data_IF_904235497481
#
_entry.id   IF_904235497481
#
_cell.length_a   1.000
_cell.length_b   1.000
_cell.length_c   1.000
_cell.angle_alpha   90.00
_cell.angle_beta   90.00
_cell.angle_gamma   90.00
#
_symmetry.space_group_name_H-M   'P 1'
#
loop_
_entity.id
_entity.type
_entity.pdbx_description
1 polymer ?
#
# COMPACT_ATOMS: atom_id res chain seq x y z
N UNK A 1 -1.51 7.52 -12.21
CA UNK A 1 -1.75 6.13 -13.06
C UNK A 1 -3.38 6.49 -12.78
N UNK A 2 -3.66 6.17 -14.21
CA UNK A 2 -5.31 6.24 -14.13
C UNK A 2 -6.36 5.13 -13.42
N UNK A 3 -7.12 5.50 -12.66
CA UNK A 3 -8.25 4.18 -12.06
C UNK A 3 -8.62 2.92 -12.93
N UNK A 4 -9.08 3.37 -14.23
CA UNK A 4 -8.87 2.13 -15.11
C UNK A 4 -8.15 0.93 -15.12
N UNK A 5 -6.33 1.54 -15.02
CA UNK A 5 -4.95 0.83 -15.31
C UNK A 5 -5.12 0.47 -14.05
N UNK A 6 -5.28 0.65 -13.02
CA UNK A 6 -5.24 0.03 -11.48
C UNK A 6 -5.95 -1.01 -11.41
N UNK A 7 -7.28 -0.84 -11.61
CA UNK A 7 -8.51 -1.59 -11.60
C UNK A 7 -8.26 -2.79 -12.31
N UNK A 8 -7.59 -2.65 -13.74
CA UNK A 8 -7.41 -3.63 -15.00
C UNK A 8 -6.12 -4.34 -14.48
N UNK A 9 -4.96 -3.76 -13.89
CA UNK A 9 -3.77 -4.48 -13.63
C UNK A 9 -4.11 -6.20 -11.94
N UNK A 10 -5.17 -5.48 -10.96
CA UNK A 10 -5.46 -5.79 -9.99
C UNK A 10 -6.50 -6.86 -10.37
N UNK A 11 -7.36 -7.02 -11.19
CA UNK A 11 -7.96 -7.84 -11.85
C UNK A 11 -7.53 -9.08 -12.48
N UNK A 12 -6.31 -8.69 -13.39
CA UNK A 12 -5.44 -9.60 -14.39
C UNK A 12 -4.69 -10.25 -13.60
N UNK A 13 -4.02 -9.34 -12.33
CA UNK A 13 -2.95 -10.29 -11.10
C UNK A 13 -4.07 -11.19 -10.11
N UNK A 14 -5.54 -10.98 -10.40
CA UNK A 14 -6.36 -11.72 -9.33
C UNK A 14 -6.05 -11.53 -8.04
N UNK A 15 -6.30 -10.08 -7.76
CA UNK A 15 -5.88 -9.30 -6.52
C UNK A 15 -7.14 -9.17 -5.95
N UNK A 16 -7.91 -9.74 -4.65
CA UNK A 16 -9.12 -9.29 -3.95
C UNK A 16 -8.43 -8.19 -2.83
N UNK A 17 -9.12 -7.12 -3.35
CA UNK A 17 -8.72 -5.89 -2.38
C UNK A 17 -10.43 -5.36 -1.23
N UNK A 18 -10.11 -4.71 -0.56
CA UNK A 18 -11.50 -3.94 0.14
C UNK A 18 -11.23 -2.72 -0.40
N UNK A 19 -9.93 -1.72 -0.48
CA UNK A 19 -10.30 -0.49 -0.78
C UNK A 19 -9.15 -0.19 -1.80
N UNK A 20 -9.34 1.05 -2.38
CA UNK A 20 -8.21 1.56 -3.49
C UNK A 20 -8.44 2.85 -3.15
N UNK A 21 -7.11 3.88 -2.27
CA UNK A 21 -7.22 4.83 -2.15
C UNK A 21 -6.14 6.08 -3.07
N UNK A 22 -6.60 7.33 -3.64
CA UNK A 22 -6.04 8.19 -4.76
C UNK A 22 -4.84 8.46 -3.27
N UNK A 23 -4.12 8.32 -3.78
CA UNK A 23 -3.05 9.07 -3.09
C UNK A 23 -1.56 10.11 -3.47
N UNK A 24 -1.08 11.30 -2.85
CA UNK A 24 -0.18 12.06 -3.59
C UNK A 24 1.10 11.16 -4.33
N UNK A 25 1.25 11.80 -5.58
CA UNK A 25 2.32 11.20 -6.46
C UNK A 25 3.73 10.86 -5.05
N UNK A 26 4.20 9.42 -4.56
CA UNK A 26 5.13 9.42 -3.68
C UNK A 26 6.57 9.96 -3.76
N UNK A 27 6.94 9.96 -5.33
CA UNK A 27 8.28 10.35 -6.02
C UNK A 27 8.13 12.15 -5.92
N UNK A 28 6.94 12.50 -6.44
CA UNK A 28 7.20 13.92 -6.94
C UNK A 28 6.60 14.73 -6.05
N UNK A 29 5.65 14.25 -5.00
CA UNK A 29 5.38 15.05 -3.59
C UNK A 29 6.24 15.08 -2.26
N UNK A 30 7.09 13.90 -2.25
CA UNK A 30 8.63 14.04 -1.05
C UNK A 30 9.58 14.50 -1.60
N UNK A 31 9.80 14.22 -2.49
CA UNK A 31 11.59 15.06 -3.08
C UNK A 31 11.57 16.53 -3.58
N UNK A 32 10.69 16.79 -3.37
CA UNK A 32 10.15 18.69 -3.73
C UNK A 32 10.07 18.59 -5.47
N UNK A 33 9.77 17.83 -5.87
CA UNK A 33 9.03 18.03 -6.72
C UNK A 33 8.01 19.28 -7.69
N UNK A 34 7.17 19.14 -8.38
CA UNK A 34 6.21 19.70 -9.33
C UNK A 34 4.85 19.39 -8.75
N UNK A 35 4.27 20.13 -7.61
CA UNK A 35 3.14 19.10 -6.92
C UNK A 35 1.95 19.39 -7.75
N UNK A 36 1.33 20.33 -8.67
CA UNK A 36 0.93 19.89 -9.53
C UNK A 36 0.72 18.97 -10.38
N UNK A 37 1.92 18.29 -10.58
CA UNK A 37 2.43 17.11 -10.93
C UNK A 37 2.09 15.75 -10.48
N UNK A 38 2.36 16.23 -8.90
CA UNK A 38 2.18 14.89 -7.99
C UNK A 38 0.68 14.59 -7.93
N UNK A 39 -0.35 15.90 -7.96
CA UNK A 39 -1.90 15.81 -7.98
C UNK A 39 -2.15 14.97 -9.26
N UNK A 40 -1.72 15.10 -10.32
CA UNK A 40 -2.24 15.12 -11.56
C UNK A 40 -1.80 13.65 -11.89
N UNK A 41 -0.84 13.03 -11.40
CA UNK A 41 -0.12 12.05 -11.92
C UNK A 41 -0.28 11.00 -9.95
N UNK A 42 -1.82 10.92 -9.58
CA UNK A 42 -1.40 10.26 -8.21
C UNK A 42 -1.29 8.65 -8.21
N UNK A 43 -0.41 8.38 -7.32
CA UNK A 43 -0.28 6.78 -6.97
C UNK A 43 -1.29 6.40 -6.09
N UNK A 44 -1.72 5.06 -5.97
CA UNK A 44 -3.00 4.42 -5.18
C UNK A 44 -2.27 3.53 -4.34
N UNK A 45 -3.25 3.55 -2.99
CA UNK A 45 -2.95 2.76 -2.01
C UNK A 45 -4.06 1.96 -1.77
N UNK A 46 -3.33 0.79 -2.11
CA UNK A 46 -4.06 -0.87 -1.89
C UNK A 46 -4.45 -1.44 -0.81
N UNK A 47 -5.23 -1.30 -0.16
CA UNK A 47 -5.94 -2.18 0.89
C UNK A 47 -6.50 -3.37 0.50
N UNK A 48 -5.55 -4.77 1.12
CA UNK A 48 -5.92 -5.85 0.80
C UNK A 48 -5.90 -6.77 2.12
N UNK A 49 -5.83 -7.88 2.30
CA UNK A 49 -6.22 -8.80 3.72
C UNK A 49 -4.71 -8.82 3.99
N UNK A 50 -3.99 -8.66 3.51
CA UNK A 50 -2.37 -9.18 3.15
C UNK A 50 -1.65 -7.74 3.82
N UNK A 51 -2.17 -6.46 4.16
CA UNK A 51 -1.76 -4.85 4.58
C UNK A 51 -1.88 -4.33 3.08
N UNK A 52 -1.36 -3.11 3.13
CA UNK A 52 -1.51 -1.88 2.23
C UNK A 52 -0.33 -2.31 1.09
N UNK A 53 -0.52 -1.98 0.31
CA UNK A 53 -0.23 -2.18 -1.38
C UNK A 53 -0.07 -0.50 -1.74
N UNK A 54 1.32 -0.02 -2.20
CA UNK A 54 1.42 1.35 -2.83
C UNK A 54 1.59 0.84 -4.45
N UNK A 55 1.33 1.71 -5.42
CA UNK A 55 1.73 1.43 -6.79
C UNK A 55 1.34 2.70 -7.06
N UNK A 56 2.44 2.86 -8.25
CA UNK A 56 2.09 4.06 -9.02
C UNK A 56 2.80 4.38 -10.29
N UNK A 57 3.25 5.53 -11.07
CA UNK A 57 3.87 6.13 -11.79
C UNK A 57 5.18 6.89 -11.24
N UNK A 58 6.65 6.16 -11.60
CA UNK A 58 7.88 6.93 -10.88
C UNK A 58 8.18 7.14 -12.22
N UNK A 59 8.65 8.38 -12.33
CA UNK A 59 8.82 8.75 -14.25
C UNK A 59 8.74 8.00 -15.53
N UNK A 60 9.25 6.83 -15.72
CA UNK A 60 8.96 5.86 -16.48
C UNK A 60 8.75 4.28 -16.22
N UNK A 61 8.97 4.46 -15.10
CA UNK A 61 8.29 3.07 -14.50
C UNK A 61 7.01 3.22 -13.37
N UNK A 62 6.30 1.97 -13.70
CA UNK A 62 5.50 1.48 -12.16
C UNK A 62 6.24 1.25 -10.98
N UNK A 63 6.35 1.86 -9.65
CA UNK A 63 6.89 1.72 -8.39
C UNK A 63 5.49 0.69 -7.90
N UNK A 64 5.85 -0.14 -6.76
CA UNK A 64 5.00 -1.30 -6.47
C UNK A 64 6.23 -1.59 -5.28
N UNK A 65 5.29 -0.89 -4.26
CA UNK A 65 5.68 -0.96 -2.80
C UNK A 65 5.01 -1.62 -1.65
N UNK A 66 5.47 -2.57 -1.24
CA UNK A 66 4.90 -3.57 -0.28
C UNK A 66 5.10 -3.90 1.36
N UNK A 67 5.81 -2.55 1.58
CA UNK A 67 6.67 -2.63 3.00
C UNK A 67 5.13 -2.52 3.92
N UNK A 68 4.21 -2.22 4.03
CA UNK A 68 3.34 -2.63 4.94
C UNK A 68 2.54 -3.60 5.03
N UNK A 69 3.39 -4.84 4.28
CA UNK A 69 2.96 -6.17 4.92
C UNK A 69 4.09 -6.73 4.97
N UNK A 70 3.60 -7.94 5.51
CA UNK A 70 4.38 -8.97 5.97
C UNK A 70 5.17 -9.76 5.46
N UNK A 71 5.27 -9.95 3.99
CA UNK A 71 6.64 -10.38 3.28
C UNK A 71 7.83 -9.32 3.23
N UNK A 72 8.83 -9.79 2.83
CA UNK A 72 10.21 -9.23 2.83
C UNK A 72 10.85 -10.41 2.00
N UNK A 73 11.33 -10.10 1.01
CA UNK A 73 11.93 -10.93 -0.30
C UNK A 73 11.67 -10.44 -1.64
N UNK A 74 12.54 -10.80 -2.92
CA UNK A 74 12.20 -10.83 -4.11
C UNK A 74 11.33 -11.48 -4.65
N UNK A 75 10.53 -10.82 -5.15
CA UNK A 75 9.09 -11.30 -6.16
C UNK A 75 9.56 -11.27 -7.90
N UNK A 76 10.98 -11.14 -7.87
CA UNK A 76 11.43 -11.04 -10.01
C UNK A 76 12.99 -11.56 -9.77
N UNK A 77 13.14 -12.37 -10.57
CA UNK A 77 14.33 -12.10 -11.19
C UNK A 77 14.61 -11.26 -11.69
N UNK A 78 14.01 -10.33 -12.65
CA UNK A 78 14.67 -9.70 -13.71
C UNK A 78 15.15 -8.64 -13.32
N UNK A 79 16.40 -7.88 -13.96
CA UNK A 79 17.30 -7.12 -13.70
C UNK A 79 16.77 -5.86 -13.23
N UNK A 80 15.66 -5.29 -12.47
CA UNK A 80 14.85 -4.19 -12.57
C UNK A 80 15.54 -3.78 -11.11
N UNK A 81 15.36 -2.39 -10.75
CA UNK A 81 15.35 -2.00 -9.45
C UNK A 81 14.80 -2.73 -8.86
N UNK A 82 14.93 -2.96 -7.53
CA UNK A 82 13.98 -3.82 -6.77
C UNK A 82 14.68 -4.03 -4.96
N UNK A 83 13.83 -3.89 -4.25
CA UNK A 83 14.28 -4.15 -2.64
C UNK A 83 13.71 -5.17 -1.95
N UNK A 84 14.25 -5.42 -0.86
CA UNK A 84 13.44 -6.86 -0.08
C UNK A 84 11.56 -6.32 0.07
N UNK A 85 10.70 -4.89 -0.48
CA UNK A 85 9.68 -4.66 -0.35
C UNK A 85 9.43 -3.75 -1.33
N UNK A 86 9.99 -3.65 -2.17
CA UNK A 86 9.76 -3.17 -3.73
C UNK A 86 10.37 -3.12 -4.70
N UNK A 87 8.88 -3.23 -5.97
CA UNK A 87 9.92 -3.45 -7.30
C UNK A 87 9.64 -2.22 -8.58
N UNK A 88 10.64 -1.62 -9.19
CA UNK A 88 10.28 -0.96 -10.46
C UNK A 88 9.39 -1.91 -11.24
N UNK A 89 8.32 -1.81 -12.28
CA UNK A 89 8.07 -2.43 -13.25
C UNK A 89 8.38 -1.36 -14.85
N UNK A 90 9.03 -1.52 -16.01
CA UNK A 90 8.97 -1.14 -17.06
C UNK A 90 7.51 -1.00 -17.75
N UNK A 91 6.34 -1.81 -17.82
CA UNK A 91 5.54 -2.09 -18.27
C UNK A 91 4.18 -2.30 -17.03
N UNK A 92 2.98 -1.90 -17.68
CA UNK A 92 1.31 -3.21 -17.11
C UNK A 92 1.91 -4.36 -17.46
N UNK A 93 2.01 -4.79 -18.36
CA UNK A 93 2.18 -6.43 -18.05
C UNK A 93 3.26 -6.80 -17.02
N UNK A 94 4.28 -6.53 -16.59
CA UNK A 94 5.42 -6.56 -15.60
C UNK A 94 4.64 -6.25 -14.46
N UNK A 95 3.73 -4.94 -14.47
CA UNK A 95 3.16 -5.13 -12.62
C UNK A 95 1.91 -5.92 -12.38
N UNK A 96 1.71 -6.49 -13.72
CA UNK A 96 0.61 -8.03 -13.43
C UNK A 96 1.16 -8.83 -13.02
N UNK A 97 2.71 -9.55 -13.56
CA UNK A 97 3.41 -10.56 -12.81
C UNK A 97 3.93 -10.38 -11.88
N UNK A 98 4.68 -8.88 -11.42
CA UNK A 98 4.99 -8.68 -9.91
C UNK A 98 4.18 -8.80 -9.17
N UNK A 99 2.53 -8.40 -9.20
CA UNK A 99 1.84 -8.08 -7.79
C UNK A 99 1.01 -9.86 -7.97
N UNK A 100 1.23 -10.73 -9.22
CA UNK A 100 0.83 -12.07 -9.04
C UNK A 100 2.02 -12.37 -8.21
N UNK A 101 3.24 -12.44 -8.29
CA UNK A 101 4.19 -13.63 -7.79
C UNK A 101 4.37 -12.75 -6.08
N UNK A 102 4.05 -11.57 -5.91
CA UNK A 102 3.95 -10.50 -4.41
C UNK A 102 2.72 -11.36 -3.85
N UNK A 103 1.52 -11.96 -4.47
CA UNK A 103 0.43 -12.23 -3.69
C UNK A 103 0.44 -13.73 -3.82
N UNK A 104 1.40 -14.27 -4.83
CA UNK A 104 1.82 -15.79 -3.89
C UNK A 104 2.75 -15.87 -2.95
N UNK A 105 3.66 -15.11 -2.94
CA UNK A 105 4.57 -15.50 -1.51
C UNK A 105 3.76 -14.89 -0.19
N UNK A 106 2.71 -13.54 -0.57
CA UNK A 106 1.98 -13.42 0.85
C UNK A 106 0.76 -14.70 1.37
N UNK A 107 0.04 -15.25 0.00
CA UNK A 107 -1.15 -16.29 0.48
C UNK A 107 0.07 -17.11 1.47
N UNK A 108 1.28 -17.40 0.99
CA UNK A 108 2.36 -18.66 2.17
C UNK A 108 2.18 -17.99 3.62
N UNK A 109 2.04 -16.77 3.38
CA UNK A 109 2.17 -16.27 5.21
C UNK A 109 1.12 -15.92 5.58
N UNK A 110 0.36 -17.02 6.73
CA UNK A 110 -0.61 -16.91 7.76
C UNK A 110 -1.10 -15.08 7.92
N UNK A 111 -2.78 -14.43 7.09
CA UNK A 111 -2.45 -13.13 7.45
C UNK A 111 -2.52 -13.01 9.07
N UNK A 112 -1.67 -11.73 9.56
CA UNK A 112 -1.60 -11.06 10.37
C UNK A 112 -2.95 -11.03 11.06
N UNK A 113 -3.11 -11.81 12.41
CA UNK A 113 -4.40 -11.26 13.08
C UNK A 113 -4.64 -9.83 12.90
N UNK A 114 -5.79 -9.54 12.65
CA UNK A 114 -6.13 -8.06 12.83
C UNK A 114 -5.51 -7.64 14.16
N UNK A 115 -5.33 -6.47 14.46
CA UNK A 115 -5.03 -6.24 15.84
C UNK A 115 -6.38 -6.29 16.30
N UNK A 116 -6.74 -7.03 18.03
CA UNK A 116 -7.76 -6.52 18.42
C UNK A 116 -8.03 -4.95 18.55
N UNK A 117 -9.54 -4.85 17.73
CA UNK A 117 -9.81 -3.16 18.48
C UNK A 117 -9.63 -3.31 20.20
N UNK A 118 -9.02 -2.79 20.55
CA UNK A 118 -9.16 -2.73 21.62
C UNK A 118 -10.79 -1.67 22.40
N UNK A 119 -11.93 -2.27 22.06
CA UNK A 119 -13.05 -1.26 22.64
C UNK A 119 -12.45 -1.00 24.46
N UNK A 120 -12.16 0.42 24.08
CA UNK A 120 -12.14 0.71 25.44
C UNK A 120 -13.04 0.52 26.29
N UNK A 121 -11.82 -0.32 27.31
CA UNK A 121 -12.89 -0.46 28.46
C UNK A 121 -13.51 0.40 29.56
N UNK A 122 -14.64 0.00 29.72
CA UNK A 122 -15.57 1.19 30.21
C UNK A 122 -15.11 1.43 31.53
N UNK A 123 -13.60 1.24 32.80
CA UNK A 123 -13.05 1.20 33.13
C UNK A 123 -12.37 3.03 33.33
N UNK A 124 -11.99 3.47 31.71
CA UNK A 124 -11.37 4.21 31.91
C UNK A 124 -11.90 5.58 31.88
N UNK A 125 -12.87 5.50 32.33
CA UNK A 125 -14.38 6.96 31.82
C UNK A 125 -14.60 7.50 33.34
N UNK A 126 -13.96 6.78 34.45
CA UNK A 126 -14.05 7.08 35.69
C UNK A 126 -12.94 7.75 36.83
N UNK A 127 -11.92 8.28 35.95
CA UNK A 127 -11.15 9.27 36.71
C UNK A 127 -10.62 10.46 36.27
N UNK A 128 -11.22 10.87 34.94
CA UNK A 128 -11.13 12.10 34.34
C UNK A 128 -12.38 13.10 34.84
N UNK A 129 -13.44 12.92 35.41
CA UNK A 129 -14.62 13.48 36.66
C UNK A 129 -14.33 14.33 37.62
N UNK A 130 -12.68 13.68 38.91
CA UNK A 130 -12.66 14.10 39.53
C UNK A 130 -11.49 15.24 39.78
N UNK A 131 -10.91 15.71 38.31
CA UNK A 131 -10.26 17.18 38.32
C UNK A 131 -10.39 18.66 38.27
N UNK A 132 -11.83 19.13 38.26
CA UNK A 132 -12.57 20.01 37.88
C UNK A 132 -13.72 20.77 38.68
N UNK A 133 -12.94 20.70 40.01
CA UNK A 133 -13.76 20.59 40.99
C UNK A 133 -13.15 21.34 42.54
N UNK A 134 -11.94 22.21 42.40
CA UNK A 134 -11.88 23.50 43.29
C UNK A 134 -11.24 24.34 42.88
N UNK A 135 -11.37 25.68 42.90
CA UNK A 135 -11.15 26.90 42.10
C UNK A 135 -12.43 27.67 42.68
#
# INVERSE_FOLDING_TARGET
>A
MKEEKLKAILLLAGVEYSGAHRILNGYYGIHGGNPEYAVNNPWWLISTRHGLIEIGWRKRVISIDWSETAFRGTITKDDVTKSDAMVHAWSYGKAVDYIKSLMYELNKIEPAKPPKTETPTASDQADVLAQTGQG
#
